data_IF_758556052068
#
_entry.id   IF_758556052068
#
_cell.length_a   1.000
_cell.length_b   1.000
_cell.length_c   1.000
_cell.angle_alpha   90.00
_cell.angle_beta   90.00
_cell.angle_gamma   90.00
#
_symmetry.space_group_name_H-M   'P 1'
#
loop_
_entity.id
_entity.type
_entity.pdbx_description
1 polymer ?
#
# COMPACT_ATOMS: atom_id res chain seq x y z
N UNK A 1 31.23 -154.04 -25.57
CA UNK A 1 31.54 -154.67 -26.87
C UNK A 1 32.73 -153.41 -27.71
N UNK A 2 33.72 -153.97 -27.62
CA UNK A 2 34.75 -154.22 -28.45
C UNK A 2 34.49 -153.67 -29.94
N UNK A 3 35.82 -153.31 -31.03
CA UNK A 3 37.27 -153.16 -30.27
C UNK A 3 38.17 -152.42 -31.42
N UNK A 4 39.58 -152.99 -31.14
CA UNK A 4 40.49 -152.45 -31.64
C UNK A 4 39.66 -152.85 -33.10
N UNK A 5 40.56 -152.50 -34.54
CA UNK A 5 42.45 -152.43 -35.00
C UNK A 5 42.78 -151.96 -35.91
N UNK A 6 44.07 -150.89 -35.87
CA UNK A 6 44.92 -151.10 -37.29
C UNK A 6 45.00 -150.70 -38.56
N UNK A 7 45.54 -150.14 -39.19
CA UNK A 7 47.02 -150.10 -39.49
C UNK A 7 47.01 -149.65 -40.64
N UNK A 8 48.81 -149.05 -40.60
CA UNK A 8 50.20 -148.85 -41.73
C UNK A 8 49.64 -147.85 -42.85
N UNK A 9 51.29 -147.27 -42.19
CA UNK A 9 52.15 -146.78 -43.57
C UNK A 9 51.80 -145.80 -45.01
N UNK A 10 52.28 -145.07 -45.15
CA UNK A 10 53.90 -145.19 -45.37
C UNK A 10 54.06 -143.25 -46.07
N UNK A 11 55.45 -142.78 -45.90
CA UNK A 11 56.88 -142.21 -46.68
C UNK A 11 56.28 -141.01 -46.99
N UNK A 12 57.01 -139.92 -46.39
CA UNK A 12 57.82 -138.34 -46.69
C UNK A 12 58.72 -138.90 -48.55
N UNK A 13 58.25 -137.26 -48.93
CA UNK A 13 59.30 -136.95 -49.15
C UNK A 13 59.32 -135.89 -48.85
N UNK A 14 60.50 -134.92 -48.44
CA UNK A 14 60.63 -133.56 -48.10
C UNK A 14 61.03 -132.96 -49.19
N UNK A 15 60.43 -131.82 -49.81
CA UNK A 15 61.08 -130.23 -50.26
C UNK A 15 60.36 -129.73 -50.62
N UNK A 16 60.46 -128.08 -50.10
CA UNK A 16 60.52 -126.51 -50.62
C UNK A 16 59.40 -125.86 -51.09
N UNK A 17 58.86 -125.11 -50.62
CA UNK A 17 58.27 -123.43 -50.69
C UNK A 17 57.50 -123.01 -52.23
N UNK A 18 56.45 -122.21 -51.85
CA UNK A 18 56.52 -121.03 -51.23
C UNK A 18 55.19 -120.08 -51.04
N UNK A 19 55.19 -119.35 -50.18
CA UNK A 19 54.20 -118.84 -49.63
C UNK A 19 53.02 -117.53 -50.54
N UNK A 20 51.91 -117.58 -50.34
CA UNK A 20 51.22 -116.42 -50.92
C UNK A 20 50.26 -115.73 -49.91
N UNK A 21 50.21 -115.15 -48.70
CA UNK A 21 49.29 -114.93 -47.80
C UNK A 21 49.57 -114.15 -46.77
N UNK A 22 50.79 -113.48 -46.35
CA UNK A 22 51.80 -113.07 -45.46
C UNK A 22 51.80 -111.51 -45.55
N UNK A 23 51.85 -111.02 -46.78
CA UNK A 23 51.95 -109.13 -47.14
C UNK A 23 50.62 -108.43 -46.57
N UNK A 24 49.48 -108.47 -46.85
CA UNK A 24 48.54 -107.92 -46.49
C UNK A 24 47.96 -107.52 -45.08
N UNK A 25 48.50 -108.21 -44.33
CA UNK A 25 48.13 -107.71 -42.97
C UNK A 25 49.47 -107.07 -42.33
N UNK A 26 50.91 -107.40 -42.75
CA UNK A 26 51.84 -106.41 -42.49
C UNK A 26 51.58 -104.99 -42.91
N UNK A 27 51.34 -104.52 -44.16
CA UNK A 27 50.95 -103.67 -44.06
C UNK A 27 49.81 -102.58 -43.97
N UNK A 28 49.19 -103.32 -43.70
CA UNK A 28 47.81 -102.64 -42.56
C UNK A 28 47.84 -101.97 -41.29
N UNK A 29 49.16 -103.10 -40.80
CA UNK A 29 49.41 -103.25 -39.33
C UNK A 29 50.76 -102.23 -39.19
N UNK A 30 51.36 -101.88 -40.35
CA UNK A 30 52.78 -100.79 -40.52
C UNK A 30 51.51 -99.09 -40.74
N UNK A 31 50.89 -99.51 -41.41
CA UNK A 31 49.85 -98.52 -41.46
C UNK A 31 49.19 -97.80 -40.27
N UNK A 32 48.59 -98.78 -39.71
CA UNK A 32 48.09 -97.97 -38.16
C UNK A 32 49.31 -97.85 -37.12
N UNK A 33 50.39 -98.77 -37.13
CA UNK A 33 51.46 -97.80 -36.42
C UNK A 33 51.94 -97.08 -37.00
N UNK A 34 52.02 -96.43 -37.86
CA UNK A 34 52.02 -95.18 -38.56
C UNK A 34 50.96 -93.48 -38.18
N UNK A 35 50.04 -94.15 -38.33
CA UNK A 35 48.60 -93.19 -37.71
C UNK A 35 48.52 -93.25 -36.95
N UNK A 36 48.84 -94.31 -35.49
CA UNK A 36 49.15 -93.79 -34.63
C UNK A 36 50.20 -92.99 -33.78
N UNK A 37 51.48 -93.06 -34.09
CA UNK A 37 52.22 -92.45 -33.90
C UNK A 37 51.97 -90.73 -34.74
N UNK A 38 51.61 -90.84 -35.57
CA UNK A 38 51.09 -89.29 -36.07
C UNK A 38 49.99 -88.58 -35.32
N UNK A 39 49.04 -89.46 -34.59
CA UNK A 39 48.27 -88.78 -33.50
C UNK A 39 49.12 -88.79 -32.59
N UNK A 40 49.61 -90.29 -31.79
CA UNK A 40 50.51 -89.32 -30.44
C UNK A 40 51.16 -88.11 -31.14
N UNK A 41 52.06 -87.84 -31.84
CA UNK A 41 52.28 -86.44 -32.12
C UNK A 41 51.81 -85.01 -32.18
N UNK A 42 50.55 -85.49 -33.19
CA UNK A 42 49.53 -84.36 -32.54
C UNK A 42 48.91 -84.70 -31.48
N UNK A 43 48.96 -85.22 -30.51
CA UNK A 43 48.02 -84.88 -29.15
C UNK A 43 49.23 -84.31 -28.48
N UNK A 44 50.49 -84.52 -28.20
CA UNK A 44 51.74 -83.92 -27.73
C UNK A 44 52.01 -82.62 -28.00
N UNK A 45 51.35 -82.83 -29.44
CA UNK A 45 51.57 -81.03 -29.95
C UNK A 45 50.76 -80.41 -28.85
N UNK A 46 49.52 -80.68 -29.26
CA UNK A 46 48.26 -80.07 -28.84
C UNK A 46 48.39 -80.04 -26.97
N UNK A 47 48.92 -81.05 -26.08
CA UNK A 47 49.36 -80.93 -25.01
C UNK A 47 50.48 -79.66 -24.56
N UNK A 48 51.10 -79.82 -25.65
CA UNK A 48 52.36 -78.22 -24.81
C UNK A 48 51.84 -77.21 -25.57
N UNK A 49 50.47 -77.12 -26.57
CA UNK A 49 50.42 -75.60 -26.88
C UNK A 49 49.06 -75.57 -26.26
N UNK A 50 48.18 -76.07 -25.38
CA UNK A 50 47.75 -76.15 -24.46
C UNK A 50 48.25 -75.58 -22.73
N UNK A 51 49.34 -76.26 -22.52
CA UNK A 51 50.63 -75.29 -21.84
C UNK A 51 50.36 -74.03 -21.61
N UNK A 52 50.90 -73.66 -23.18
CA UNK A 52 51.60 -72.20 -23.40
C UNK A 52 50.02 -71.33 -23.29
N UNK A 53 49.22 -71.53 -23.70
CA UNK A 53 47.83 -71.02 -23.50
C UNK A 53 47.32 -70.96 -21.90
N UNK A 54 47.32 -71.52 -21.12
CA UNK A 54 47.24 -71.33 -19.81
C UNK A 54 48.43 -70.79 -19.13
N UNK A 55 49.65 -70.97 -19.64
CA UNK A 55 50.67 -70.35 -18.63
C UNK A 55 50.95 -68.58 -19.47
N UNK A 56 49.94 -68.17 -20.76
CA UNK A 56 50.23 -67.07 -21.06
C UNK A 56 48.61 -66.12 -20.34
N UNK A 57 47.77 -66.88 -20.32
CA UNK A 57 46.59 -67.10 -19.57
C UNK A 57 47.25 -66.43 -17.96
N UNK A 58 47.91 -67.13 -17.11
CA UNK A 58 48.16 -67.05 -16.17
C UNK A 58 49.10 -65.66 -15.76
N UNK A 59 49.58 -65.54 -16.87
CA UNK A 59 50.27 -64.25 -16.68
C UNK A 59 49.26 -63.16 -16.97
N UNK A 60 48.41 -62.79 -17.55
CA UNK A 60 47.56 -61.89 -18.06
C UNK A 60 46.68 -62.02 -16.36
N UNK A 61 46.04 -62.80 -15.72
CA UNK A 61 45.67 -63.07 -14.32
C UNK A 61 46.38 -62.41 -13.43
N UNK A 62 47.49 -62.80 -13.45
CA UNK A 62 48.44 -62.25 -12.85
C UNK A 62 48.77 -60.57 -12.51
N UNK A 63 48.73 -60.18 -14.00
CA UNK A 63 48.72 -58.52 -14.58
C UNK A 63 47.52 -57.66 -13.97
N UNK A 64 46.11 -58.40 -14.51
CA UNK A 64 45.13 -57.83 -14.21
C UNK A 64 44.76 -57.68 -12.55
N UNK A 65 45.11 -59.03 -12.00
CA UNK A 65 45.45 -58.74 -10.27
C UNK A 65 46.28 -57.86 -9.94
N UNK A 66 47.30 -57.33 -10.47
CA UNK A 66 48.11 -56.90 -9.91
C UNK A 66 47.68 -55.18 -9.88
N UNK A 67 46.75 -54.77 -11.41
CA UNK A 67 46.74 -53.31 -11.99
C UNK A 67 44.99 -53.07 -10.93
N UNK A 68 44.14 -53.95 -10.67
CA UNK A 68 43.23 -53.95 -9.90
C UNK A 68 43.47 -53.68 -8.69
N UNK A 69 44.70 -54.38 -7.79
CA UNK A 69 44.86 -53.86 -6.57
C UNK A 69 45.78 -52.57 -6.87
N UNK A 70 46.16 -52.10 -7.45
CA UNK A 70 47.10 -51.00 -7.53
C UNK A 70 45.18 -49.94 -8.04
N UNK A 71 44.43 -50.21 -8.28
CA UNK A 71 43.09 -49.28 -8.71
C UNK A 71 42.56 -49.61 -7.73
N UNK A 72 42.58 -50.03 -6.58
CA UNK A 72 41.78 -50.50 -5.05
C UNK A 72 42.60 -49.70 -4.78
N UNK A 73 44.01 -49.68 -3.91
CA UNK A 73 44.78 -48.43 -3.44
C UNK A 73 44.46 -47.02 -3.57
N UNK A 74 44.77 -47.13 -5.25
CA UNK A 74 44.14 -45.35 -5.49
C UNK A 74 42.73 -44.72 -4.93
N UNK A 75 42.44 -45.57 -5.62
CA UNK A 75 40.56 -45.41 -5.10
C UNK A 75 40.19 -45.13 -3.15
N UNK A 76 41.07 -45.88 -2.78
CA UNK A 76 41.24 -45.64 -1.26
C UNK A 76 41.53 -44.28 -0.93
N UNK A 77 43.19 -43.92 -1.62
CA UNK A 77 43.62 -42.99 -1.18
C UNK A 77 42.50 -41.96 -1.75
N UNK A 78 42.23 -42.02 -3.26
CA UNK A 78 41.14 -40.79 -3.21
C UNK A 78 39.84 -40.81 -2.43
N UNK A 79 39.58 -41.53 -1.59
CA UNK A 79 38.54 -41.58 -0.68
C UNK A 79 38.78 -40.81 0.16
N UNK A 80 39.91 -40.58 0.74
CA UNK A 80 40.27 -39.69 1.97
C UNK A 80 40.76 -38.57 2.10
N UNK A 81 39.84 -37.02 2.09
CA UNK A 81 40.02 -36.10 1.39
C UNK A 81 41.65 -35.74 1.82
N UNK A 82 42.19 -35.53 3.19
CA UNK A 82 43.99 -34.96 3.56
C UNK A 82 44.54 -35.91 2.00
N UNK A 83 44.20 -36.97 2.00
CA UNK A 83 45.73 -38.09 1.03
C UNK A 83 44.99 -37.50 -0.25
N UNK A 84 43.82 -37.39 -0.46
CA UNK A 84 43.44 -37.43 -1.66
C UNK A 84 44.17 -35.93 -2.14
N UNK A 85 43.87 -35.08 -1.61
CA UNK A 85 45.18 -33.60 -1.68
C UNK A 85 46.33 -33.58 -2.05
N UNK A 86 47.20 -34.18 -1.31
CA UNK A 86 48.78 -34.63 -1.20
C UNK A 86 48.59 -35.35 -2.43
N UNK A 87 47.85 -36.76 -2.69
CA UNK A 87 48.03 -37.38 -4.26
C UNK A 87 48.05 -37.08 -5.18
N UNK A 88 46.74 -35.61 -5.20
CA UNK A 88 46.78 -34.91 -6.51
C UNK A 88 47.82 -33.84 -6.30
N UNK A 89 48.54 -33.23 -5.36
CA UNK A 89 49.07 -32.34 -5.65
C UNK A 89 48.60 -30.74 -5.21
N UNK A 90 47.26 -31.46 -4.84
CA UNK A 90 46.37 -29.83 -4.43
C UNK A 90 46.81 -29.09 -3.37
N UNK A 91 47.16 -27.82 -3.43
CA UNK A 91 47.75 -27.36 -2.21
C UNK A 91 47.14 -25.76 -2.45
N UNK A 92 46.83 -25.52 -0.93
CA UNK A 92 45.67 -23.84 -0.34
C UNK A 92 47.00 -23.15 -1.00
N UNK A 93 47.04 -21.87 -1.41
CA UNK A 93 48.25 -21.06 -1.40
C UNK A 93 47.30 -20.13 -0.59
N UNK A 94 48.36 -19.48 -0.03
CA UNK A 94 48.54 -18.45 1.41
C UNK A 94 48.37 -17.08 1.19
N UNK A 95 48.00 -17.01 -0.03
CA UNK A 95 47.58 -15.21 -0.18
C UNK A 95 47.03 -14.97 -1.60
N UNK A 96 45.85 -16.24 -2.22
CA UNK A 96 45.08 -15.87 -3.06
C UNK A 96 44.11 -16.87 -2.58
N UNK A 97 42.92 -16.89 -2.50
CA UNK A 97 41.80 -17.40 -2.25
C UNK A 97 41.53 -18.75 -3.63
N UNK A 98 42.11 -19.58 -3.62
CA UNK A 98 42.18 -19.99 -4.99
C UNK A 98 43.13 -21.94 -4.06
N UNK A 99 43.01 -22.84 -4.60
CA UNK A 99 43.32 -24.16 -4.97
C UNK A 99 44.30 -24.22 -6.20
N UNK A 100 45.55 -24.97 -5.66
CA UNK A 100 46.39 -25.02 -7.00
C UNK A 100 46.94 -26.42 -7.17
N UNK A 101 47.42 -26.87 -8.11
CA UNK A 101 47.94 -27.84 -8.53
C UNK A 101 49.26 -28.31 -8.46
N UNK A 102 49.94 -29.35 -8.38
CA UNK A 102 51.35 -29.91 -8.49
C UNK A 102 52.10 -28.65 -9.10
N UNK A 103 51.88 -28.35 -10.11
CA UNK A 103 52.28 -27.89 -11.38
C UNK A 103 52.26 -25.98 -10.59
N UNK A 104 51.61 -25.93 -9.30
CA UNK A 104 51.60 -23.92 -9.28
C UNK A 104 50.40 -23.62 -9.70
N UNK A 105 49.53 -24.27 -10.51
CA UNK A 105 48.03 -23.55 -11.73
C UNK A 105 46.86 -23.77 -10.60
N UNK A 106 46.41 -22.33 -11.06
CA UNK A 106 45.15 -22.27 -9.83
C UNK A 106 44.32 -23.58 -10.51
N UNK A 107 43.39 -24.34 -9.72
CA UNK A 107 42.71 -25.48 -10.69
C UNK A 107 41.11 -24.78 -10.97
N UNK A 108 40.94 -23.51 -10.38
CA UNK A 108 39.76 -22.67 -11.58
C UNK A 108 39.92 -22.87 -13.33
N UNK A 109 41.44 -23.16 -13.84
CA UNK A 109 41.54 -23.17 -14.91
C UNK A 109 41.55 -24.93 -15.63
N UNK A 110 41.65 -25.53 -14.68
CA UNK A 110 41.62 -26.93 -15.22
C UNK A 110 40.71 -27.23 -15.72
N UNK A 111 39.05 -27.00 -15.57
CA UNK A 111 38.24 -27.07 -15.76
C UNK A 111 37.35 -27.27 -16.63
N UNK A 112 38.09 -26.97 -17.80
CA UNK A 112 37.13 -26.54 -19.20
C UNK A 112 38.30 -27.61 -20.15
N UNK A 113 37.66 -28.86 -20.66
CA UNK A 113 38.61 -29.74 -21.42
C UNK A 113 38.86 -30.60 -21.20
N UNK A 114 39.06 -31.57 -20.43
CA UNK A 114 39.47 -33.47 -20.97
C UNK A 114 38.39 -33.60 -22.17
N UNK A 115 39.02 -33.33 -23.27
CA UNK A 115 37.81 -34.17 -24.19
C UNK A 115 39.01 -35.50 -23.95
N UNK A 116 37.94 -36.46 -23.57
CA UNK A 116 38.61 -37.59 -23.76
C UNK A 116 38.06 -38.65 -24.94
N UNK A 117 39.01 -38.25 -25.83
CA UNK A 117 38.59 -39.38 -27.23
C UNK A 117 38.78 -40.26 -26.95
N UNK A 118 37.46 -41.12 -26.53
CA UNK A 118 37.82 -42.23 -26.41
C UNK A 118 37.11 -43.28 -28.00
N UNK A 119 36.89 -42.51 -28.98
CA UNK A 119 36.81 -43.04 -30.27
C UNK A 119 38.38 -44.19 -30.37
N UNK A 120 39.49 -44.07 -30.09
CA UNK A 120 40.73 -44.62 -30.24
C UNK A 120 40.44 -46.20 -29.78
N UNK A 121 39.31 -46.91 -29.37
CA UNK A 121 39.47 -48.20 -29.05
C UNK A 121 38.29 -48.90 -29.82
N UNK A 122 39.03 -48.84 -31.54
CA UNK A 122 38.59 -49.90 -32.25
C UNK A 122 38.71 -51.09 -32.58
N UNK A 123 38.08 -52.18 -31.87
CA UNK A 123 38.81 -53.37 -32.40
C UNK A 123 39.28 -54.09 -33.51
N UNK A 124 40.05 -54.48 -33.52
CA UNK A 124 40.83 -55.02 -34.84
C UNK A 124 39.51 -56.35 -34.70
N UNK A 125 38.38 -56.48 -35.83
CA UNK A 125 38.08 -57.70 -36.06
C UNK A 125 39.13 -58.10 -37.07
N UNK A 126 39.65 -59.21 -36.62
CA UNK A 126 40.40 -60.34 -37.90
C UNK A 126 41.25 -61.49 -36.85
N UNK A 127 39.97 -62.86 -37.07
CA UNK A 127 40.80 -64.14 -37.11
C UNK A 127 42.10 -64.89 -37.70
N UNK A 128 43.15 -64.21 -36.83
CA UNK A 128 44.73 -64.83 -37.60
C UNK A 128 45.08 -65.41 -36.42
N UNK A 129 45.05 -66.86 -35.78
CA UNK A 129 45.60 -67.34 -34.84
C UNK A 129 47.21 -67.24 -35.12
N UNK A 130 48.03 -66.42 -35.02
CA UNK A 130 49.54 -66.50 -35.29
C UNK A 130 49.51 -66.70 -33.68
N UNK A 131 50.30 -66.68 -33.03
CA UNK A 131 51.66 -66.67 -31.95
C UNK A 131 50.56 -65.85 -30.84
N UNK A 132 50.21 -66.72 -29.67
CA UNK A 132 49.91 -66.53 -28.72
C UNK A 132 50.68 -64.96 -28.01
N UNK A 133 51.90 -65.33 -28.16
CA UNK A 133 52.62 -64.63 -27.42
C UNK A 133 52.86 -62.97 -27.70
N UNK A 134 52.70 -62.88 -28.52
CA UNK A 134 52.94 -61.12 -29.52
C UNK A 134 50.98 -60.22 -29.08
N UNK A 135 49.95 -61.15 -28.60
CA UNK A 135 49.04 -60.75 -28.28
C UNK A 135 48.57 -60.41 -26.97
N UNK A 136 49.52 -60.81 -25.85
CA UNK A 136 50.05 -60.91 -24.51
C UNK A 136 50.41 -59.52 -24.66
N UNK A 137 51.30 -58.84 -25.01
CA UNK A 137 51.89 -57.41 -24.89
C UNK A 137 50.65 -56.53 -25.03
N UNK A 138 50.09 -56.66 -26.28
CA UNK A 138 48.49 -55.62 -26.84
C UNK A 138 47.93 -55.62 -25.67
N UNK A 139 47.53 -56.85 -24.46
CA UNK A 139 46.64 -56.63 -23.64
C UNK A 139 47.11 -56.26 -22.83
N UNK A 140 48.05 -56.26 -22.84
CA UNK A 140 48.43 -55.92 -21.00
C UNK A 140 48.81 -54.47 -21.09
N UNK A 141 49.07 -53.40 -22.27
CA UNK A 141 49.08 -52.26 -22.61
C UNK A 141 47.87 -51.62 -22.56
N UNK A 142 46.50 -52.21 -23.23
CA UNK A 142 45.16 -51.79 -23.20
C UNK A 142 44.99 -51.67 -21.64
N UNK A 143 45.19 -53.02 -20.86
CA UNK A 143 44.72 -52.89 -19.77
C UNK A 143 45.53 -52.09 -18.92
N UNK A 144 46.92 -51.53 -18.84
CA UNK A 144 47.33 -50.45 -18.64
C UNK A 144 46.64 -48.57 -18.71
N UNK A 145 46.53 -48.79 -20.04
CA UNK A 145 45.69 -47.38 -20.68
C UNK A 145 44.49 -47.33 -19.99
N UNK A 146 43.86 -48.35 -19.29
CA UNK A 146 42.35 -48.36 -18.77
C UNK A 146 42.65 -47.78 -17.28
N UNK A 147 43.70 -48.57 -16.41
CA UNK A 147 43.85 -48.08 -15.19
C UNK A 147 44.55 -46.78 -15.31
N UNK A 148 45.13 -45.55 -16.00
CA UNK A 148 45.45 -44.93 -16.34
C UNK A 148 44.17 -44.51 -16.48
N UNK A 149 43.50 -43.98 -17.62
CA UNK A 149 42.24 -43.46 -17.93
C UNK A 149 41.48 -43.36 -16.68
N UNK A 150 40.85 -44.65 -15.75
CA UNK A 150 40.42 -44.72 -14.53
C UNK A 150 41.02 -43.62 -13.22
N UNK A 151 42.92 -44.06 -12.96
CA UNK A 151 43.07 -42.73 -12.20
C UNK A 151 43.15 -41.35 -12.70
N UNK A 152 43.15 -40.86 -14.22
CA UNK A 152 42.72 -39.69 -13.90
C UNK A 152 41.57 -39.16 -13.62
N UNK A 153 40.36 -39.94 -14.27
CA UNK A 153 39.09 -39.89 -13.56
C UNK A 153 38.89 -39.27 -12.78
N UNK A 154 39.81 -40.22 -11.60
CA UNK A 154 39.68 -40.18 -10.25
C UNK A 154 40.31 -39.21 -9.87
N UNK A 155 41.61 -38.70 -10.61
CA UNK A 155 42.33 -37.38 -9.74
C UNK A 155 40.91 -36.35 -10.20
N UNK A 156 40.72 -36.26 -11.44
CA UNK A 156 40.08 -35.19 -11.86
C UNK A 156 38.24 -34.78 -11.27
N UNK A 157 37.72 -36.08 -11.14
CA UNK A 157 36.80 -36.00 -10.02
C UNK A 157 37.51 -35.50 -8.41
N UNK A 158 38.54 -35.59 -7.86
CA UNK A 158 38.97 -35.03 -6.69
C UNK A 158 39.38 -33.46 -6.82
N UNK A 159 39.78 -32.98 -7.71
CA UNK A 159 40.29 -31.95 -8.14
C UNK A 159 38.85 -30.91 -8.13
N UNK A 160 37.98 -31.62 -8.89
CA UNK A 160 36.35 -30.46 -9.13
C UNK A 160 35.45 -30.78 -7.81
N UNK A 161 35.39 -31.94 -6.77
CA UNK A 161 35.45 -31.61 -5.77
C UNK A 161 35.82 -31.47 -4.55
N UNK A 162 36.98 -30.63 -4.60
CA UNK A 162 37.98 -29.93 -3.85
C UNK A 162 37.61 -28.46 -3.98
N UNK A 163 37.72 -27.95 -5.58
CA UNK A 163 37.08 -26.33 -5.67
C UNK A 163 35.80 -26.59 -5.45
N UNK A 164 34.58 -27.30 -5.66
CA UNK A 164 33.26 -26.90 -4.98
C UNK A 164 33.32 -26.79 -3.60
N UNK A 165 33.65 -27.53 -3.11
CA UNK A 165 34.33 -27.70 -1.36
C UNK A 165 34.65 -25.94 -0.71
N UNK A 166 35.63 -25.86 -1.86
CA UNK A 166 35.96 -23.90 -1.72
C UNK A 166 34.88 -23.32 -1.42
N UNK A 167 34.56 -23.20 -3.14
CA UNK A 167 33.99 -22.29 -3.20
C UNK A 167 32.48 -22.01 -2.72
N UNK A 168 31.63 -23.39 -2.24
CA UNK A 168 30.59 -23.48 -0.83
C UNK A 168 31.33 -22.74 0.47
N UNK A 169 32.20 -22.91 1.00
CA UNK A 169 32.60 -22.15 2.34
C UNK A 169 32.49 -20.64 1.80
N UNK A 170 33.12 -20.66 0.69
CA UNK A 170 33.65 -19.05 0.32
C UNK A 170 32.01 -18.08 0.22
N UNK A 171 31.12 -19.02 -0.16
CA UNK A 171 29.49 -18.66 -0.27
C UNK A 171 29.11 -18.60 0.77
N UNK A 172 29.34 -19.54 2.15
CA UNK A 172 28.64 -19.58 3.05
C UNK A 172 29.38 -18.80 3.69
N UNK A 173 30.44 -17.97 3.99
CA UNK A 173 30.73 -16.79 4.63
C UNK A 173 30.25 -15.57 4.10
N UNK A 174 30.16 -15.78 2.98
CA UNK A 174 29.71 -14.20 2.03
C UNK A 174 28.15 -14.14 2.47
N UNK A 175 27.40 -15.04 2.95
CA UNK A 175 26.05 -15.30 3.06
C UNK A 175 25.99 -14.84 4.72
N UNK A 176 26.97 -15.10 5.30
CA UNK A 176 26.44 -15.14 7.13
C UNK A 176 26.83 -13.20 7.06
N UNK A 177 28.22 -12.61 6.23
CA UNK A 177 28.07 -11.43 6.01
C UNK A 177 27.28 -10.51 5.73
N UNK A 178 26.39 -10.93 4.66
CA UNK A 178 24.96 -10.11 4.07
C UNK A 178 23.89 -10.26 4.55
N UNK A 179 23.83 -11.52 5.91
CA UNK A 179 22.94 -11.58 6.85
C UNK A 179 22.93 -10.47 8.59
N UNK A 180 24.44 -10.33 8.49
CA UNK A 180 25.03 -9.66 9.83
C UNK A 180 24.40 -8.27 9.00
N UNK A 181 24.97 -7.60 7.62
CA UNK A 181 24.23 -6.25 7.02
C UNK A 181 22.56 -6.25 7.21
N UNK A 182 22.11 -7.48 6.63
CA UNK A 182 20.71 -7.02 6.85
C UNK A 182 20.32 -7.10 8.66
N UNK A 183 20.83 -7.60 9.10
CA UNK A 183 20.34 -7.51 10.71
C UNK A 183 20.76 -6.00 10.69
N UNK A 184 21.47 -5.52 10.49
CA UNK A 184 22.00 -3.73 10.98
C UNK A 184 21.45 -2.92 10.35
N UNK A 185 20.80 -2.95 8.83
CA UNK A 185 19.89 -2.14 8.57
C UNK A 185 18.55 -2.26 9.09
N UNK A 186 17.68 -3.56 9.68
CA UNK A 186 16.31 -3.70 9.42
C UNK A 186 17.03 -2.96 11.35
N UNK A 187 17.47 -3.10 12.47
CA UNK A 187 17.62 -2.43 13.52
C UNK A 187 17.54 -0.81 13.13
N UNK A 188 18.62 -0.15 12.07
CA UNK A 188 18.64 0.93 11.76
C UNK A 188 16.89 1.37 10.92
N UNK A 189 16.14 0.71 10.29
CA UNK A 189 15.25 0.88 9.55
C UNK A 189 14.27 0.90 11.20
N UNK A 190 14.29 -0.08 11.90
CA UNK A 190 13.27 0.10 13.34
C UNK A 190 13.43 1.02 13.79
N UNK A 191 14.80 1.94 13.93
CA UNK A 191 14.69 3.06 14.79
C UNK A 191 14.39 4.04 14.04
N UNK A 192 14.66 4.30 12.89
CA UNK A 192 13.92 5.73 11.92
C UNK A 192 12.74 5.51 11.84
N UNK A 193 11.59 4.02 12.14
CA UNK A 193 10.69 3.89 12.09
C UNK A 193 10.10 4.75 13.45
N UNK A 194 10.50 4.48 14.77
CA UNK A 194 9.99 4.56 16.04
C UNK A 194 10.00 6.44 16.02
N UNK A 195 11.25 6.59 15.46
CA UNK A 195 11.18 7.90 15.59
C UNK A 195 10.15 8.63 14.89
N UNK A 196 9.70 8.62 13.39
CA UNK A 196 9.06 8.68 12.47
C UNK A 196 7.86 8.49 13.48
N UNK A 197 7.42 7.72 14.11
CA UNK A 197 6.03 7.56 14.77
C UNK A 197 6.03 8.73 15.97
N UNK A 198 6.99 9.10 16.33
CA UNK A 198 7.34 10.31 17.69
C UNK A 198 6.49 11.42 16.70
N UNK A 199 7.19 11.58 15.50
CA UNK A 199 7.09 13.32 14.52
C UNK A 199 5.98 12.92 14.43
N UNK A 200 5.24 11.81 14.17
CA UNK A 200 3.62 12.04 13.87
C UNK A 200 3.29 12.50 15.27
N UNK A 201 3.54 11.92 16.42
CA UNK A 201 2.14 12.23 17.71
C UNK A 201 2.62 13.75 18.11
N UNK A 202 4.09 14.21 17.82
CA UNK A 202 4.19 15.70 17.50
C UNK A 202 3.47 16.17 16.69
N UNK A 203 3.19 15.92 15.42
CA UNK A 203 2.63 16.98 14.98
C UNK A 203 1.09 17.21 14.70
N UNK A 204 0.77 15.95 15.08
CA UNK A 204 -0.91 15.50 15.73
C UNK A 204 -1.24 16.56 16.39
N UNK A 205 -0.61 16.32 17.83
CA UNK A 205 -0.43 17.51 19.23
C UNK A 205 -0.07 18.64 18.41
N UNK A 206 0.56 18.94 17.69
CA UNK A 206 0.72 20.51 17.04
C UNK A 206 -0.66 21.24 16.77
N UNK A 207 -1.02 20.16 15.74
CA UNK A 207 -2.14 20.05 15.08
C UNK A 207 -3.35 20.40 15.71
N UNK A 208 -3.70 19.85 16.92
CA UNK A 208 -5.13 19.86 18.01
C UNK A 208 -5.02 20.63 18.37
N UNK A 209 -3.66 21.63 18.67
CA UNK A 209 -3.65 23.07 19.47
C UNK A 209 -3.95 24.07 18.23
N UNK A 210 -3.73 24.04 17.07
CA UNK A 210 -4.21 24.89 16.16
C UNK A 210 -5.53 24.61 15.73
N UNK A 211 -6.15 24.51 15.67
CA UNK A 211 -7.68 23.39 15.23
C UNK A 211 -8.11 24.46 16.43
N UNK A 212 -7.69 24.62 17.76
CA UNK A 212 -8.51 24.83 19.31
C UNK A 212 -8.16 26.43 19.04
N UNK A 213 -6.92 26.97 18.43
CA UNK A 213 -6.37 28.12 18.46
C UNK A 213 -7.80 28.91 17.53
N UNK A 214 -7.83 28.25 16.23
CA UNK A 214 -8.24 29.11 15.35
C UNK A 214 -10.01 28.49 15.58
N UNK A 215 -10.51 27.71 16.37
CA UNK A 215 -12.02 27.95 17.35
C UNK A 215 -11.80 28.99 17.72
N UNK A 216 -11.43 29.53 18.77
CA UNK A 216 -11.12 30.19 19.29
C UNK A 216 -11.12 31.79 18.81
N UNK A 217 -10.51 31.71 17.69
CA UNK A 217 -10.49 33.20 16.74
C UNK A 217 -11.59 33.77 16.20
N UNK A 218 -12.66 32.11 15.66
CA UNK A 218 -13.78 32.24 15.08
C UNK A 218 -14.92 32.68 15.92
N UNK A 219 -14.56 32.31 17.49
CA UNK A 219 -15.37 32.69 18.62
C UNK A 219 -15.41 34.04 19.36
N UNK A 220 -14.19 34.37 18.83
CA UNK A 220 -13.64 35.84 19.27
C UNK A 220 -14.14 37.19 18.33
N UNK A 221 -14.29 36.63 16.64
CA UNK A 221 -14.84 37.11 16.10
C UNK A 221 -15.96 37.45 15.73
N UNK A 222 -17.36 35.99 16.24
CA UNK A 222 -18.21 36.01 16.53
C UNK A 222 -18.75 37.30 17.52
N UNK A 223 -18.35 37.33 18.91
CA UNK A 223 -18.31 37.76 19.81
C UNK A 223 -18.19 39.43 19.10
N UNK A 224 -16.89 39.59 18.92
CA UNK A 224 -16.92 40.99 18.01
C UNK A 224 -17.76 41.92 17.37
N UNK A 225 -18.44 40.55 16.56
CA UNK A 225 -19.70 41.18 15.53
C UNK A 225 -20.92 40.76 16.34
N UNK A 226 -21.23 40.58 17.30
CA UNK A 226 -22.30 40.45 18.40
C UNK A 226 -22.43 42.20 19.12
N UNK A 227 -20.83 42.65 19.68
CA UNK A 227 -20.84 43.67 20.19
C UNK A 227 -21.22 44.60 19.25
N UNK A 228 -20.31 44.75 18.03
CA UNK A 228 -20.38 45.97 17.30
C UNK A 228 -22.45 46.00 17.36
N UNK A 229 -22.93 45.15 16.71
CA UNK A 229 -24.11 45.37 16.70
C UNK A 229 -25.23 45.84 18.02
N UNK A 230 -24.77 45.51 19.11
CA UNK A 230 -25.38 46.01 20.41
C UNK A 230 -24.88 47.30 20.21
N UNK A 231 -23.84 47.89 19.94
CA UNK A 231 -23.17 49.23 20.00
C UNK A 231 -23.62 49.79 19.13
N UNK A 232 -23.91 49.84 18.06
CA UNK A 232 -24.91 50.49 17.03
C UNK A 232 -26.36 50.39 17.18
N UNK A 233 -27.15 49.67 17.88
CA UNK A 233 -28.39 49.53 18.17
C UNK A 233 -28.18 50.59 19.65
N UNK A 234 -27.14 50.53 20.30
CA UNK A 234 -26.92 51.21 21.63
C UNK A 234 -27.19 52.92 20.93
N UNK A 235 -26.55 53.49 19.85
CA UNK A 235 -26.24 54.89 19.27
C UNK A 235 -27.67 55.03 18.53
N UNK A 236 -28.37 54.25 17.97
CA UNK A 236 -29.70 54.51 17.69
C UNK A 236 -30.46 54.88 19.08
N UNK A 237 -30.69 54.20 20.09
CA UNK A 237 -31.56 54.35 20.82
C UNK A 237 -31.10 55.77 21.74
N UNK A 238 -29.84 56.09 21.94
CA UNK A 238 -28.97 57.72 22.59
C UNK A 238 -29.27 58.94 21.57
N UNK A 239 -29.39 58.39 20.07
CA UNK A 239 -29.88 59.39 19.56
C UNK A 239 -31.35 59.57 19.06
N UNK A 240 -32.66 58.48 19.55
CA UNK A 240 -33.59 58.40 19.70
C UNK A 240 -34.16 59.60 21.43
N UNK A 241 -33.44 59.06 21.99
CA UNK A 241 -33.32 59.52 23.71
C UNK A 241 -32.94 61.23 23.70
N UNK A 242 -31.79 61.44 22.62
CA UNK A 242 -31.53 63.18 22.19
C UNK A 242 -32.66 63.78 21.32
N UNK A 243 -33.10 63.15 20.16
CA UNK A 243 -34.25 63.81 20.09
C UNK A 243 -35.25 64.26 20.56
N UNK A 244 -36.04 63.25 21.61
CA UNK A 244 -36.93 63.05 22.94
C UNK A 244 -36.65 64.77 23.87
N UNK A 245 -35.26 64.66 24.42
CA UNK A 245 -34.96 65.53 25.18
C UNK A 245 -35.22 66.62 24.59
N UNK A 246 -34.67 67.07 23.03
CA UNK A 246 -34.78 68.37 22.73
C UNK A 246 -36.00 68.75 22.63
N UNK A 247 -37.64 68.16 21.83
CA UNK A 247 -38.56 67.94 21.93
C UNK A 247 -38.77 68.53 23.41
N UNK A 248 -39.02 67.74 24.15
CA UNK A 248 -38.97 68.30 25.92
C UNK A 248 -38.61 69.27 26.15
N UNK A 249 -37.19 70.19 25.89
CA UNK A 249 -36.76 71.31 26.00
C UNK A 249 -37.70 72.75 25.35
N UNK A 250 -37.80 72.28 24.25
CA UNK A 250 -38.69 73.38 23.13
C UNK A 250 -40.31 73.31 23.88
N UNK A 251 -40.70 72.00 24.23
CA UNK A 251 -42.07 71.70 25.35
C UNK A 251 -41.90 73.13 26.36
N UNK A 252 -40.98 72.65 27.30
CA UNK A 252 -40.71 73.39 28.50
C UNK A 252 -40.39 74.90 28.47
N UNK A 253 -39.86 75.41 26.83
CA UNK A 253 -39.18 76.89 26.63
C UNK A 253 -40.52 77.44 26.68
N UNK A 254 -41.68 76.68 25.75
CA UNK A 254 -42.68 76.75 24.96
C UNK A 254 -44.18 77.50 26.05
N UNK A 255 -43.73 76.52 27.17
CA UNK A 255 -44.35 76.79 28.54
C UNK A 255 -44.12 77.60 29.32
N UNK A 256 -42.75 78.42 29.29
CA UNK A 256 -42.27 79.19 30.15
C UNK A 256 -42.47 80.82 29.20
N UNK A 257 -42.62 80.62 27.97
CA UNK A 257 -42.85 81.37 27.28
C UNK A 257 -44.07 82.09 27.25
N UNK A 258 -45.40 81.16 27.78
CA UNK A 258 -46.81 81.10 27.72
C UNK A 258 -46.76 81.45 29.17
N UNK A 259 -46.15 81.46 29.71
CA UNK A 259 -46.21 82.02 31.82
C UNK A 259 -45.83 83.28 31.47
N UNK A 260 -44.43 84.03 31.23
CA UNK A 260 -43.97 84.93 30.59
C UNK A 260 -44.85 86.14 29.77
N UNK A 261 -45.98 85.52 29.28
CA UNK A 261 -47.00 86.43 28.48
C UNK A 261 -48.49 86.31 29.31
N UNK A 262 -48.34 85.27 30.16
CA UNK A 262 -49.36 85.51 31.15
C UNK A 262 -49.36 86.96 31.94
N UNK A 263 -50.65 87.74 31.92
CA UNK A 263 -50.52 88.82 32.77
C UNK A 263 -50.06 88.46 34.02
N UNK A 264 -49.33 89.34 35.05
CA UNK A 264 -48.87 88.93 36.37
C UNK A 264 -49.69 89.05 37.24
N UNK A 265 -49.76 88.29 38.46
CA UNK A 265 -51.38 88.27 39.20
C UNK A 265 -51.96 89.43 39.74
N UNK A 266 -51.37 90.62 39.54
CA UNK A 266 -51.59 92.10 40.18
C UNK A 266 -52.79 92.15 39.11
N UNK A 267 -51.62 92.18 37.17
CA UNK A 267 -52.69 92.79 36.54
C UNK A 267 -53.67 92.16 36.46
N UNK A 268 -53.89 90.36 36.98
CA UNK A 268 -55.09 89.38 36.66
C UNK A 268 -56.45 90.20 37.69
N UNK A 269 -56.12 90.69 38.44
CA UNK A 269 -56.69 91.14 39.46
C UNK A 269 -56.87 92.32 39.58
N UNK A 270 -56.38 93.07 38.98
CA UNK A 270 -57.18 94.75 38.31
C UNK A 270 -58.24 94.11 37.10
N UNK A 271 -57.57 93.32 36.37
CA UNK A 271 -59.18 93.10 35.38
C UNK A 271 -59.76 92.47 35.80
N UNK A 272 -59.87 91.27 37.21
CA UNK A 272 -61.14 90.71 37.46
C UNK A 272 -62.09 92.19 38.71
N UNK A 273 -60.74 93.00 38.84
CA UNK A 273 -61.99 94.37 39.86
C UNK A 273 -62.27 95.21 38.71
N UNK A 274 -62.31 94.99 37.14
CA UNK A 274 -62.56 96.05 36.04
C UNK A 274 -63.82 95.33 35.45
N UNK A 275 -63.51 94.03 35.33
CA UNK A 275 -64.83 93.41 34.90
C UNK A 275 -66.24 93.14 36.00
N UNK A 276 -65.67 93.17 37.54
CA UNK A 276 -66.84 93.21 38.16
C UNK A 276 -67.34 94.18 38.72
N UNK A 277 -66.20 95.31 38.17
CA UNK A 277 -66.80 96.71 38.38
C UNK A 277 -68.02 96.95 37.18
N UNK A 278 -67.95 96.53 35.65
CA UNK A 278 -67.84 96.62 34.73
C UNK A 278 -69.52 96.11 34.87
N UNK A 279 -69.28 94.63 35.54
CA UNK A 279 -70.77 93.75 35.57
C UNK A 279 -71.77 94.65 36.76
N UNK A 280 -71.47 95.20 37.78
CA UNK A 280 -72.33 95.92 38.58
C UNK A 280 -72.64 96.73 37.66
N UNK A 281 -71.60 97.87 36.53
CA UNK A 281 -72.54 99.39 36.23
C UNK A 281 -73.29 98.49 35.27
N UNK A 282 -73.29 97.70 34.31
CA UNK A 282 -74.31 97.23 33.27
C UNK A 282 -75.67 96.39 34.40
N UNK A 283 -75.57 95.87 35.34
CA UNK A 283 -76.64 95.75 35.70
C UNK A 283 -77.56 96.98 36.76
N UNK A 284 -76.65 97.97 36.97
CA UNK A 284 -77.71 98.89 37.51
C UNK A 284 -77.64 100.42 36.11
N UNK A 285 -77.34 99.96 35.15
CA UNK A 285 -77.93 100.69 33.97
C UNK A 285 -79.24 99.45 33.54
N UNK A 286 -79.25 98.66 33.16
CA UNK A 286 -80.07 97.75 33.23
C UNK A 286 -81.42 97.85 33.94
N UNK A 287 -81.02 98.32 35.29
CA UNK A 287 -82.47 98.64 36.05
C UNK A 287 -82.52 99.98 35.95
N UNK A 288 -81.92 100.90 35.69
CA UNK A 288 -82.27 102.31 35.58
C UNK A 288 -82.94 102.57 34.16
N UNK A 289 -82.65 101.72 33.51
CA UNK A 289 -83.17 101.00 31.92
C UNK A 289 -84.69 100.90 32.58
N UNK A 290 -84.53 99.52 32.90
CA UNK A 290 -86.00 99.36 32.89
C UNK A 290 -86.90 100.20 33.79
N UNK A 291 -86.39 101.04 34.79
CA UNK A 291 -87.30 102.20 35.51
C UNK A 291 -87.79 103.32 34.98
N UNK A 292 -86.65 103.78 33.71
CA UNK A 292 -87.42 104.59 32.60
C UNK A 292 -87.92 104.28 31.49
N UNK A 293 -87.94 102.61 31.34
CA UNK A 293 -89.22 102.53 30.14
C UNK A 293 -90.56 102.60 31.31
N UNK A 294 -90.16 101.93 32.58
CA UNK A 294 -91.76 101.89 33.15
C UNK A 294 -92.32 103.64 33.51
N UNK A 295 -91.28 104.28 33.27
CA UNK A 295 -91.83 105.93 33.30
C UNK A 295 -92.09 106.26 31.94
N UNK A 296 -91.93 106.22 31.19
CA UNK A 296 -91.74 106.34 29.85
C UNK A 296 -93.12 105.84 29.19
N UNK A 297 -93.40 104.52 30.05
CA UNK A 297 -95.14 104.00 29.76
C UNK A 297 -95.78 104.78 30.67
N UNK A 298 -95.76 104.76 31.68
CA UNK A 298 -97.07 105.40 32.26
C UNK A 298 -97.03 107.18 32.06
N UNK A 299 -95.57 107.68 31.03
CA UNK A 299 -96.36 109.54 30.62
C UNK A 299 -97.38 108.89 29.20
N UNK A 300 -97.07 107.92 28.34
CA UNK A 300 -97.44 107.05 27.30
C UNK A 300 -99.07 107.13 27.50
N UNK A 301 -99.37 106.28 28.65
CA UNK A 301 -100.84 106.06 29.13
C UNK A 301 -101.06 107.32 29.69
N UNK A 302 -100.60 108.51 30.17
CA UNK A 302 -101.48 109.45 30.60
C UNK A 302 -101.58 110.36 29.21
N UNK A 303 -100.66 110.84 28.31
CA UNK A 303 -100.69 110.96 27.09
C UNK A 303 -101.90 110.49 26.49
N UNK A 304 -101.99 109.26 26.41
CA UNK A 304 -103.13 108.79 25.44
C UNK A 304 -104.53 109.08 26.21
N UNK A 305 -104.66 109.34 27.79
CA UNK A 305 -105.96 109.88 28.24
C UNK A 305 -105.95 111.34 28.06
N UNK A 306 -105.03 112.10 28.06
CA UNK A 306 -105.38 113.83 27.92
C UNK A 306 -105.93 113.77 26.36
N UNK A 307 -104.91 112.87 25.37
CA UNK A 307 -105.22 112.93 23.69
C UNK A 307 -107.05 112.81 23.97
N UNK A 308 -107.04 111.49 25.05
CA UNK A 308 -108.98 110.58 24.69
C UNK A 308 -109.65 112.23 25.28
N UNK A 309 -108.98 112.84 26.29
CA UNK A 309 -109.90 114.02 27.15
C UNK A 309 -109.88 115.10 25.84
N UNK A 310 -108.77 115.43 25.21
CA UNK A 310 -108.96 115.98 24.34
C UNK A 310 -110.01 116.45 23.08
N UNK A 311 -109.87 115.17 22.55
CA UNK A 311 -110.57 114.38 21.80
C UNK A 311 -112.21 114.50 21.89
N UNK A 312 -112.87 114.31 23.24
CA UNK A 312 -114.17 114.40 24.41
C UNK A 312 -114.87 116.12 23.92
N UNK A 313 -113.45 116.99 24.13
CA UNK A 313 -113.50 117.94 24.40
C UNK A 313 -113.61 119.40 23.04
N UNK A 314 -113.05 118.35 22.07
CA UNK A 314 -113.21 119.13 20.98
C UNK A 314 -114.46 118.51 20.22
N UNK A 315 -115.01 116.99 20.24
CA UNK A 315 -116.16 116.72 20.26
C UNK A 315 -117.81 118.03 20.72
N UNK A 316 -117.25 118.09 22.29
CA UNK A 316 -117.95 118.85 22.60
C UNK A 316 -118.08 120.29 22.13
N UNK A 317 -116.88 120.92 21.77
CA UNK A 317 -116.52 122.16 21.22
C UNK A 317 -117.20 122.34 20.27
N UNK A 318 -117.33 120.61 19.01
CA UNK A 318 -117.94 121.09 17.55
C UNK A 318 -119.54 120.88 17.92
N UNK A 319 -119.64 120.23 18.74
CA UNK A 319 -121.49 120.37 18.92
C UNK A 319 -122.01 121.47 19.29
N UNK A 320 -121.03 122.41 20.50
CA UNK A 320 -121.41 123.27 21.06
C UNK A 320 -121.95 124.67 19.86
N UNK A 321 -120.86 124.32 18.81
CA UNK A 321 -120.54 125.30 17.64
C UNK A 321 -121.34 125.09 16.90
N UNK A 322 -121.91 123.64 16.61
CA UNK A 322 -123.36 123.20 15.75
C UNK A 322 -124.39 124.07 16.35
N UNK A 323 -124.89 123.61 17.46
CA UNK A 323 -125.76 123.97 18.40
C UNK A 323 -125.91 125.75 18.29
N UNK A 324 -124.65 126.64 18.35
CA UNK A 324 -124.74 128.34 18.24
C UNK A 324 -125.05 128.31 17.03
N UNK A 325 -124.23 127.39 15.64
CA UNK A 325 -124.92 127.66 14.25
C UNK A 325 -126.50 127.95 13.49
N UNK A 326 -127.04 126.57 14.68
CA UNK A 326 -128.52 126.35 14.64
C UNK A 326 -129.37 127.46 15.17
N UNK A 327 -128.88 127.38 16.37
CA UNK A 327 -129.24 129.12 16.79
C UNK A 327 -129.64 129.98 16.26
N UNK A 328 -128.38 130.81 15.20
CA UNK A 328 -128.00 131.86 14.86
C UNK A 328 -129.13 131.69 13.73
N UNK A 329 -129.15 130.52 13.02
CA UNK A 329 -130.15 130.08 11.52
C UNK A 329 -131.54 130.37 12.19
N UNK A 330 -132.25 130.12 13.41
CA UNK A 330 -133.10 129.92 13.80
C UNK A 330 -133.99 131.75 13.80
N UNK A 331 -133.09 132.26 14.78
CA UNK A 331 -133.68 133.72 15.14
C UNK A 331 -133.19 134.61 14.04
N UNK A 332 -133.15 134.66 12.71
CA UNK A 332 -133.07 135.67 11.96
C UNK A 332 -134.19 135.95 10.70
N UNK A 333 -135.14 134.46 11.28
CA UNK A 333 -136.42 135.63 10.69
C UNK A 333 -137.46 135.83 11.87
N UNK A 334 -137.82 136.89 12.02
CA UNK A 334 -138.81 137.31 11.87
C UNK A 334 -138.36 139.19 12.59
#
# INVERSE_FOLDING_TARGET
MAGQEESSSSLFPREHEKPHGSELGKSQLDVLQESLQEVKICMHKSEQDAKKEIEVLWRRVKTAATVLSYLKSKAQVMAVPELSYAACGIRQSEGVDGLVDRDGVPLTFCSRNVDFDISSFGCPDEYSWTRIDEHDNVYIEELLNSANLVTEVMESLVQRAAIAESETLVHKERVSFGQEEIKRKTAQIESMSFKLGEMEKFASGTNDILNEMKQRVEDLVEETTMQRQRAAENDLELCRVKRDFESLKSYVNSLISVRETLPSPDKFQMIERLLERLMLRTTQLESEKSQKDAEVNKLVEENVRLTALLDKKEAELLAMNEQFKVMALSNSRF
#
